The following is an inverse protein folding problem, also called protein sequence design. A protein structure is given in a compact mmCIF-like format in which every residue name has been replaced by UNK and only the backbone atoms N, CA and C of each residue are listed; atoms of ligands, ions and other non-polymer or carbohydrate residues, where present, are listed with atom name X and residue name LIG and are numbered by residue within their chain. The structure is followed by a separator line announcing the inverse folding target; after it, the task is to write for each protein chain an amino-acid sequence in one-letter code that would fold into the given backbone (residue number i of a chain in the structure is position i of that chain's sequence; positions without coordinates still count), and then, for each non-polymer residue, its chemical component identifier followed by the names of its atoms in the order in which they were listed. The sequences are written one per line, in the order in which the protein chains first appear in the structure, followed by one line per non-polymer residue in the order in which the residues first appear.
data_IF_043108285654
#
_entry.id   IF_043108285654
#
_cell.length_a   1.000
_cell.length_b   1.000
_cell.length_c   1.000
_cell.angle_alpha   90.00
_cell.angle_beta   90.00
_cell.angle_gamma   90.00
#
_symmetry.space_group_name_H-M   'P 1'
#
loop_
_entity.id
_entity.type
_entity.pdbx_description
1 polymer ?
#
# COMPACT_ATOMS: atom_id res chain seq x y z
N UNK A 1 8.11 20.84 20.75
CA UNK A 1 8.29 19.40 20.85
C UNK A 1 8.77 18.36 20.29
N UNK A 2 9.52 17.97 21.20
CA UNK A 2 10.16 16.84 21.05
C UNK A 2 9.96 15.59 20.09
N UNK A 3 10.34 15.26 19.52
CA UNK A 3 9.46 14.39 18.51
C UNK A 3 9.93 12.36 19.55
N UNK A 4 11.50 12.42 20.21
CA UNK A 4 11.50 11.28 20.46
C UNK A 4 10.71 10.96 21.80
N UNK A 5 10.80 12.04 22.38
CA UNK A 5 9.83 12.25 23.72
C UNK A 5 8.81 11.87 23.33
N UNK A 6 7.86 12.34 22.33
CA UNK A 6 6.65 12.00 21.51
C UNK A 6 6.69 10.45 21.60
N UNK A 7 7.37 10.44 20.62
CA UNK A 7 7.52 8.78 20.13
C UNK A 7 7.64 7.95 21.34
N UNK A 8 8.09 7.92 22.41
CA UNK A 8 8.11 7.28 23.37
C UNK A 8 7.02 7.21 24.29
N UNK A 9 6.19 7.95 24.43
CA UNK A 9 5.01 8.29 25.27
C UNK A 9 3.97 8.05 24.50
N UNK A 10 3.71 7.83 23.64
CA UNK A 10 2.94 6.98 22.45
C UNK A 10 2.96 5.66 22.15
N UNK A 11 4.17 5.28 22.64
CA UNK A 11 4.54 3.65 22.51
C UNK A 11 4.12 3.54 24.29
N UNK A 12 3.96 4.15 25.26
CA UNK A 12 4.12 3.62 26.38
C UNK A 12 2.40 3.66 26.67
N UNK A 13 1.90 4.47 25.80
CA UNK A 13 0.34 4.57 25.83
C UNK A 13 -0.55 3.28 25.28
N UNK A 14 0.29 2.64 24.47
CA UNK A 14 -0.21 1.61 23.22
C UNK A 14 -0.10 0.67 23.98
N UNK A 15 1.44 0.08 25.20
CA UNK A 15 1.67 -1.07 25.58
C UNK A 15 1.35 -1.22 27.37
N UNK A 16 0.32 -0.21 27.44
CA UNK A 16 -0.06 -0.01 28.77
C UNK A 16 -2.30 -0.03 28.69
N UNK A 17 -2.45 0.06 27.17
CA UNK A 17 -3.72 0.22 27.38
C UNK A 17 -4.09 -1.53 27.20
N UNK A 18 -5.11 -1.85 27.29
CA UNK A 18 -5.62 -3.29 27.26
C UNK A 18 -6.99 -3.32 26.15
N UNK A 19 -7.47 -2.34 26.29
CA UNK A 19 -8.41 -1.76 25.44
C UNK A 19 -8.59 -1.75 23.85
N UNK A 20 -8.92 -3.54 23.30
CA UNK A 20 -8.72 -3.87 21.70
C UNK A 20 -9.41 -3.15 20.85
N UNK A 21 -10.30 -2.68 21.36
CA UNK A 21 -10.90 -1.42 20.54
C UNK A 21 -10.22 -0.22 20.16
N UNK A 22 -9.39 0.23 20.63
CA UNK A 22 -8.40 1.27 20.98
C UNK A 22 -7.18 1.21 19.93
N UNK A 23 -6.58 -0.28 20.63
CA UNK A 23 -5.72 -0.72 19.91
C UNK A 23 -5.92 -0.96 18.59
N UNK A 24 -7.09 -1.80 17.79
CA UNK A 24 -7.19 -1.45 16.93
C UNK A 24 -7.76 -0.33 16.12
N UNK A 25 -8.18 0.60 16.73
CA UNK A 25 -8.11 1.75 15.90
C UNK A 25 -6.92 2.46 15.41
N UNK A 26 -6.47 2.56 16.37
CA UNK A 26 -5.00 2.68 16.29
C UNK A 26 -3.84 2.10 15.30
N UNK A 27 -4.05 0.91 15.30
CA UNK A 27 -3.50 0.08 13.97
C UNK A 27 -4.12 0.63 12.59
N UNK A 28 -5.27 0.88 12.70
CA UNK A 28 -5.98 0.63 11.36
C UNK A 28 -5.53 2.34 10.67
N UNK A 29 -5.28 3.18 11.98
CA UNK A 29 -4.62 4.50 11.97
C UNK A 29 -2.92 4.80 11.09
N UNK A 30 -2.31 3.38 11.81
CA UNK A 30 -0.91 3.78 11.07
C UNK A 30 -1.00 3.03 9.69
N UNK A 31 -1.74 1.83 9.62
CA UNK A 31 -1.88 1.03 8.21
C UNK A 31 -2.37 2.37 7.26
N UNK A 32 -3.45 2.97 7.53
CA UNK A 32 -3.78 4.16 6.48
C UNK A 32 -2.58 5.58 6.45
N UNK A 33 -1.42 5.35 7.65
CA UNK A 33 -0.68 6.82 7.01
C UNK A 33 0.43 5.93 5.92
N UNK A 34 0.39 4.64 5.66
CA UNK A 34 1.37 3.86 4.79
C UNK A 34 1.24 4.29 3.37
N UNK A 35 1.55 5.32 3.10
CA UNK A 35 1.10 6.02 1.79
C UNK A 35 0.97 4.34 0.62
N UNK A 36 -0.23 4.61 -0.18
CA UNK A 36 -0.37 3.20 -1.13
C UNK A 36 0.59 3.34 -2.03
N UNK A 37 1.43 1.90 -2.13
CA UNK A 37 2.33 1.89 -3.25
C UNK A 37 2.23 2.81 -4.49
N UNK A 38 1.22 3.26 -4.59
CA UNK A 38 0.20 3.66 -6.17
C UNK A 38 1.15 5.29 -6.27
N UNK A 39 0.95 5.82 -4.72
CA UNK A 39 1.69 7.78 -4.13
C UNK A 39 3.12 7.39 -4.40
N UNK A 40 3.69 6.41 -4.39
CA UNK A 40 5.15 5.77 -4.37
C UNK A 40 5.37 5.71 -5.64
N UNK A 41 4.92 5.85 -7.08
CA UNK A 41 4.91 6.14 -8.44
C UNK A 41 5.05 6.91 -8.88
N UNK A 42 6.36 7.03 -9.73
CA UNK A 42 6.32 8.35 -10.67
C UNK A 42 5.48 8.93 -11.42
N UNK A 43 4.71 9.76 -11.71
CA UNK A 43 3.67 9.59 -13.31
C UNK A 43 3.80 8.84 -14.81
N UNK A 44 5.07 8.73 -14.68
CA UNK A 44 5.30 7.75 -16.07
C UNK A 44 4.74 6.37 -15.84
N UNK A 45 5.06 5.77 -14.14
CA UNK A 45 4.49 4.53 -13.49
C UNK A 45 3.23 4.21 -14.07
N UNK A 46 2.73 5.23 -13.16
CA UNK A 46 1.32 5.60 -13.24
C UNK A 46 0.60 5.45 -14.92
N UNK A 47 0.78 6.50 -15.60
CA UNK A 47 0.75 6.22 -17.43
C UNK A 47 0.94 4.99 -17.85
N UNK A 48 1.63 4.49 -17.54
CA UNK A 48 2.19 3.36 -17.95
C UNK A 48 1.02 2.28 -17.72
N UNK A 49 0.74 2.22 -16.33
CA UNK A 49 0.22 0.84 -15.27
C UNK A 49 -1.23 1.39 -15.93
N UNK A 50 -2.01 2.71 -16.19
CA UNK A 50 -3.15 3.03 -16.76
C UNK A 50 -3.10 2.67 -18.31
N UNK A 51 -2.61 3.01 -19.20
CA UNK A 51 -2.31 1.75 -20.55
C UNK A 51 -2.94 0.66 -20.30
N UNK A 52 -1.35 -0.15 -19.63
CA UNK A 52 -1.65 -1.27 -19.48
C UNK A 52 -3.43 -1.95 -18.90
N UNK A 53 -3.76 -1.09 -18.35
CA UNK A 53 -5.34 -1.50 -17.70
C UNK A 53 -6.06 -1.46 -19.10
N UNK A 54 -6.00 0.20 -19.95
CA UNK A 54 -7.02 0.39 -21.09
C UNK A 54 -6.65 -0.74 -22.36
N UNK A 55 -5.60 -1.15 -22.53
CA UNK A 55 -5.33 -2.18 -23.38
C UNK A 55 -5.85 -3.51 -23.13
N UNK A 56 -5.53 -4.11 -21.78
CA UNK A 56 -6.35 -4.99 -21.13
C UNK A 56 -8.19 -5.10 -21.57
N UNK A 57 -8.61 -3.80 -21.53
CA UNK A 57 -10.08 -3.76 -21.70
C UNK A 57 -10.21 -3.80 -22.86
N UNK A 58 -9.50 -3.39 -23.84
CA UNK A 58 -9.47 -3.39 -24.95
C UNK A 58 -9.13 -4.57 -25.92
N UNK A 59 -9.27 -6.00 -24.64
CA UNK A 59 -8.71 -6.87 -25.37
C UNK A 59 -7.49 -7.71 -25.79
N UNK A 60 -6.55 -6.16 -25.66
CA UNK A 60 -4.83 -6.51 -25.99
C UNK A 60 -4.03 -7.22 -24.81
N UNK A 61 -4.62 -8.64 -25.03
CA UNK A 61 -3.72 -9.38 -23.75
C UNK A 61 -4.12 -10.89 -24.49
N UNK A 62 -2.64 -11.57 -23.79
CA UNK A 62 -3.11 -13.29 -23.67
C UNK A 62 -2.71 -13.48 -22.56
N UNK A 63 -3.43 -15.00 -22.55
CA UNK A 63 -3.40 -15.70 -21.05
C UNK A 63 -1.08 -15.42 -20.71
N UNK A 64 -1.27 -15.78 -19.48
CA UNK A 64 0.03 -16.13 -18.99
C UNK A 64 -0.18 -16.91 -19.18
N UNK A 65 0.16 -18.10 -18.95
CA UNK A 65 -0.08 -19.72 -19.91
C UNK A 65 0.33 -19.84 -21.36
N UNK A 66 -0.43 -18.33 -22.27
CA UNK A 66 0.08 -18.79 -23.73
C UNK A 66 1.18 -18.03 -24.19
N UNK A 67 1.80 -16.84 -22.93
CA UNK A 67 2.94 -16.21 -23.28
C UNK A 67 4.15 -16.66 -23.09
N UNK A 68 3.63 -17.71 -21.70
CA UNK A 68 4.93 -18.79 -21.08
C UNK A 68 5.44 -19.68 -22.33
N UNK A 69 4.29 -20.37 -23.12
CA UNK A 69 4.65 -21.12 -24.21
C UNK A 69 5.20 -20.64 -25.48
N UNK A 70 5.36 -19.11 -25.47
CA UNK A 70 6.25 -18.81 -26.34
C UNK A 70 7.36 -18.00 -26.54
N UNK A 71 8.17 -18.02 -25.12
CA UNK A 71 9.33 -17.90 -24.82
C UNK A 71 10.28 -19.15 -24.05
N UNK A 72 9.42 -20.03 -23.52
CA UNK A 72 10.11 -21.17 -23.29
C UNK A 72 10.23 -21.93 -24.85
#
# INVERSE_FOLDING_TARGET
MDIQTTKLELLRTILENENAEFIQRVADFVKKEKSDFWDELSPSEQEDIKKGIEDLDNGKRISYDSFLKKIS
#
